data_IF_831844951840
#
_entry.id   IF_831844951840
#
_cell.length_a   1.000
_cell.length_b   1.000
_cell.length_c   1.000
_cell.angle_alpha   90.00
_cell.angle_beta   90.00
_cell.angle_gamma   90.00
#
_symmetry.space_group_name_H-M   'P 1'
#
loop_
_entity.id
_entity.type
_entity.pdbx_description
1 polymer ?
#
# COMPACT_ATOMS: atom_id res chain seq x y z
N UNK A 1 12.68 47.45 57.69
CA UNK A 1 11.31 46.50 57.37
C UNK A 1 11.07 46.54 55.75
N UNK A 2 11.61 45.81 55.01
CA UNK A 2 11.24 45.05 53.77
C UNK A 2 10.51 44.09 53.77
N UNK A 3 9.54 43.50 53.09
CA UNK A 3 8.14 42.42 53.30
C UNK A 3 9.23 41.95 51.90
N UNK A 4 9.28 40.92 51.86
CA UNK A 4 9.60 40.16 50.77
C UNK A 4 8.16 39.30 50.28
N UNK A 5 7.87 39.60 49.14
CA UNK A 5 6.69 39.14 48.56
C UNK A 5 7.65 37.83 47.27
N UNK A 6 7.66 36.84 47.91
CA UNK A 6 7.31 35.25 46.97
C UNK A 6 6.55 35.24 46.61
N UNK A 7 6.54 35.76 45.01
CA UNK A 7 5.97 35.11 44.06
C UNK A 7 6.17 33.84 43.78
N UNK A 8 5.72 32.62 44.44
CA UNK A 8 6.11 30.98 43.60
C UNK A 8 5.50 31.56 42.38
N UNK A 9 6.84 31.18 40.90
CA UNK A 9 6.51 31.01 39.74
C UNK A 9 5.93 29.29 39.88
N UNK A 10 4.46 28.83 39.76
CA UNK A 10 4.07 27.24 39.53
C UNK A 10 4.65 27.61 37.92
N UNK A 11 5.36 26.01 37.83
CA UNK A 11 5.72 25.80 36.60
C UNK A 11 4.49 25.52 35.98
N UNK A 12 3.36 25.77 35.12
CA UNK A 12 2.40 24.88 34.15
C UNK A 12 3.21 23.82 33.29
N UNK A 13 3.29 22.76 33.49
CA UNK A 13 3.93 21.78 32.85
C UNK A 13 2.15 21.76 32.36
N UNK A 14 2.47 21.79 31.03
CA UNK A 14 1.44 21.62 29.93
C UNK A 14 1.40 19.99 29.66
N UNK A 15 0.49 19.48 29.82
CA UNK A 15 0.48 18.07 30.36
C UNK A 15 0.18 17.32 28.86
N UNK A 16 -0.49 18.36 27.71
CA UNK A 16 -0.42 18.43 26.34
C UNK A 16 1.13 18.19 25.79
N UNK A 17 1.92 19.05 25.93
CA UNK A 17 2.88 18.93 25.16
C UNK A 17 3.91 17.74 25.89
N UNK A 18 3.87 16.99 27.36
CA UNK A 18 4.30 15.92 27.68
C UNK A 18 3.56 14.73 26.96
N UNK A 19 2.62 14.52 26.41
CA UNK A 19 2.00 13.63 25.95
C UNK A 19 2.44 13.16 24.93
N UNK A 20 2.28 14.40 23.79
CA UNK A 20 2.72 14.19 22.29
C UNK A 20 4.14 14.10 22.54
N UNK A 21 5.26 14.23 23.11
CA UNK A 21 6.33 14.20 22.86
C UNK A 21 6.57 12.84 23.49
N UNK A 22 5.99 12.33 23.90
CA UNK A 22 6.17 10.63 24.21
C UNK A 22 5.25 10.14 23.16
N UNK A 23 4.30 10.48 22.23
CA UNK A 23 3.56 9.39 21.15
C UNK A 23 4.80 9.46 20.25
N UNK A 24 5.37 10.82 19.79
CA UNK A 24 6.37 10.93 19.02
C UNK A 24 7.37 10.24 19.06
N UNK A 25 8.06 9.53 20.17
CA UNK A 25 9.12 8.65 20.59
C UNK A 25 8.98 7.69 20.38
N UNK A 26 7.86 6.78 20.83
CA UNK A 26 7.33 5.50 20.89
C UNK A 26 7.00 4.96 19.20
N UNK A 27 6.56 6.31 18.36
CA UNK A 27 6.21 5.61 16.88
C UNK A 27 8.07 5.88 16.23
N UNK A 28 8.91 6.65 16.54
CA UNK A 28 9.69 6.77 16.20
C UNK A 28 10.63 5.60 16.47
N UNK A 29 11.16 5.11 17.81
CA UNK A 29 11.68 4.25 18.14
C UNK A 29 10.65 2.80 17.71
N UNK A 30 9.51 2.24 17.72
CA UNK A 30 9.30 1.03 17.22
C UNK A 30 9.40 0.87 15.59
N UNK A 31 9.62 2.19 14.74
CA UNK A 31 10.38 2.29 13.64
C UNK A 31 12.05 1.79 13.28
N UNK A 32 12.62 2.18 14.51
CA UNK A 32 13.79 2.29 14.36
C UNK A 32 14.01 0.38 14.75
N UNK A 33 13.32 -0.11 15.60
CA UNK A 33 13.32 -1.29 16.30
C UNK A 33 13.01 -2.02 15.07
N UNK A 34 11.95 -2.26 14.07
CA UNK A 34 11.31 -2.94 12.59
C UNK A 34 12.62 -2.89 11.72
N UNK A 35 13.27 -1.57 11.59
CA UNK A 35 14.11 -1.23 10.75
C UNK A 35 15.16 -2.15 10.58
N UNK A 36 16.00 -2.03 12.53
CA UNK A 36 16.82 -3.03 12.63
C UNK A 36 16.68 -4.81 12.50
N UNK A 37 15.24 -5.28 12.65
CA UNK A 37 14.66 -6.42 12.93
C UNK A 37 14.88 -6.48 10.74
N UNK A 38 14.46 -5.84 10.43
CA UNK A 38 14.30 -6.38 8.70
C UNK A 38 15.47 -6.28 8.51
N UNK A 39 16.51 -5.10 9.02
CA UNK A 39 18.39 -5.71 8.52
C UNK A 39 19.19 -6.81 8.77
N UNK A 40 18.47 -7.05 9.82
CA UNK A 40 18.78 -8.84 10.44
C UNK A 40 18.24 -9.85 9.90
N UNK A 41 17.06 -9.92 9.28
CA UNK A 41 16.29 -10.61 8.38
C UNK A 41 16.90 -10.76 7.04
N UNK A 42 17.49 -9.51 6.41
CA UNK A 42 17.99 -9.27 5.28
C UNK A 42 19.28 -10.32 5.05
N UNK A 43 20.23 -9.64 6.10
CA UNK A 43 21.39 -10.57 6.54
C UNK A 43 21.22 -12.02 6.39
N UNK A 44 20.59 -12.18 7.18
CA UNK A 44 20.10 -14.12 7.45
C UNK A 44 20.46 -14.57 5.59
N UNK A 45 19.27 -14.12 5.27
CA UNK A 45 18.71 -13.92 3.46
C UNK A 45 20.08 -14.18 2.83
N UNK A 46 20.62 -13.15 3.19
CA UNK A 46 22.05 -12.73 2.53
C UNK A 46 22.73 -13.93 2.26
N UNK A 47 23.03 -14.67 3.36
CA UNK A 47 23.70 -15.65 3.88
C UNK A 47 23.49 -17.21 3.23
N UNK A 48 22.05 -16.99 3.07
CA UNK A 48 21.02 -18.14 2.51
C UNK A 48 21.65 -18.21 1.17
N UNK A 49 20.99 -16.80 0.35
CA UNK A 49 21.75 -17.21 -0.82
C UNK A 49 23.25 -17.09 -1.69
N UNK A 50 23.54 -17.56 -2.14
CA UNK A 50 24.49 -18.68 -3.32
C UNK A 50 24.83 -17.17 -4.39
N UNK A 51 25.63 -16.26 -4.05
CA UNK A 51 26.77 -15.71 -5.55
C UNK A 51 27.07 -16.75 -6.75
N UNK A 52 26.52 -16.82 -7.96
CA UNK A 52 26.26 -17.90 -9.02
C UNK A 52 27.48 -17.59 -10.27
N UNK A 53 28.21 -16.31 -10.01
CA UNK A 53 29.13 -15.61 -11.21
C UNK A 53 30.72 -15.27 -10.32
N UNK A 54 30.40 -14.31 -8.94
CA UNK A 54 31.78 -14.13 -9.18
C UNK A 54 32.12 -13.51 -7.44
N UNK A 55 33.48 -13.80 -7.18
CA UNK A 55 34.16 -13.83 -6.09
C UNK A 55 33.66 -15.34 -5.31
N UNK A 56 33.50 -16.71 -5.93
CA UNK A 56 33.18 -17.84 -5.25
C UNK A 56 34.18 -18.67 -4.29
N UNK A 57 35.97 -17.95 -4.26
CA UNK A 57 36.88 -18.18 -2.86
C UNK A 57 37.00 -18.02 -2.01
N UNK A 58 35.58 -16.89 -1.44
CA UNK A 58 35.43 -16.39 0.22
C UNK A 58 33.97 -17.10 0.16
N UNK A 59 33.82 -17.24 1.60
CA UNK A 59 32.76 -18.04 2.31
C UNK A 59 31.74 -18.81 1.04
N UNK A 60 32.28 -19.28 0.08
CA UNK A 60 31.50 -20.15 -0.54
C UNK A 60 30.76 -19.57 -1.34
N UNK A 61 31.00 -18.27 -1.80
CA UNK A 61 29.89 -17.21 -3.05
C UNK A 61 29.10 -16.65 -1.91
N UNK A 62 29.12 -16.73 -0.55
CA UNK A 62 28.37 -15.90 -0.28
C UNK A 62 29.28 -14.33 0.33
N UNK A 63 27.88 -13.08 0.70
CA UNK A 63 26.46 -13.00 0.77
C UNK A 63 25.87 -12.86 -0.57
N UNK A 64 24.75 -13.76 -1.20
CA UNK A 64 23.82 -12.97 -2.51
C UNK A 64 22.93 -11.95 -1.79
N UNK A 65 22.30 -11.46 -2.97
CA UNK A 65 21.43 -9.81 -2.90
C UNK A 65 20.01 -11.07 -3.58
N UNK A 66 19.02 -11.74 -2.26
CA UNK A 66 17.73 -11.69 -2.74
C UNK A 66 17.14 -11.32 -3.70
N UNK A 67 16.55 -11.06 -4.49
CA UNK A 67 15.44 -10.36 -5.45
C UNK A 67 14.08 -10.59 -4.85
N UNK A 68 13.68 -9.42 -4.25
CA UNK A 68 12.57 -9.39 -3.31
C UNK A 68 11.36 -9.79 -4.33
N UNK A 69 11.38 -9.65 -5.44
CA UNK A 69 9.58 -10.02 -6.55
C UNK A 69 9.87 -10.71 -7.74
N UNK A 70 9.74 -11.84 -8.13
CA UNK A 70 9.83 -12.36 -9.09
C UNK A 70 8.27 -12.30 -9.95
N UNK A 71 8.43 -11.57 -10.88
CA UNK A 71 6.93 -11.28 -11.78
C UNK A 71 6.56 -12.28 -12.22
N UNK A 72 7.12 -13.11 -12.88
CA UNK A 72 7.06 -14.30 -13.70
C UNK A 72 6.76 -15.52 -12.81
N UNK A 73 7.02 -15.32 -11.85
CA UNK A 73 6.66 -16.61 -11.02
C UNK A 73 4.96 -16.31 -10.60
N UNK A 74 4.14 -16.99 -10.63
CA UNK A 74 2.96 -17.35 -10.52
C UNK A 74 2.24 -17.44 -9.13
N UNK A 75 3.53 -17.71 -8.34
CA UNK A 75 3.31 -19.46 -6.99
C UNK A 75 2.84 -18.09 -6.24
N UNK A 76 3.61 -17.10 -5.69
CA UNK A 76 3.49 -16.23 -4.51
C UNK A 76 2.48 -15.03 -5.11
N UNK A 77 1.64 -14.79 -5.64
CA UNK A 77 1.00 -13.98 -6.07
C UNK A 77 0.44 -12.97 -4.93
N UNK A 78 -0.69 -13.60 -3.93
CA UNK A 78 -1.56 -13.06 -3.08
C UNK A 78 -0.59 -12.40 -2.18
N UNK A 79 0.36 -12.90 -1.88
CA UNK A 79 1.85 -12.16 -0.91
C UNK A 79 2.23 -10.75 -1.11
N UNK A 80 2.83 -10.55 -2.55
CA UNK A 80 2.93 -9.55 -3.05
C UNK A 80 2.37 -8.40 -2.86
N UNK A 81 0.85 -8.98 -3.58
CA UNK A 81 -0.41 -7.86 -4.10
C UNK A 81 -0.44 -7.38 -2.56
N UNK A 82 -0.87 -8.22 -1.16
CA UNK A 82 -0.91 -7.39 0.08
C UNK A 82 0.05 -7.03 0.75
N UNK A 83 1.28 -7.28 0.34
CA UNK A 83 2.68 -6.88 0.94
C UNK A 83 2.66 -5.07 -0.20
N UNK A 84 2.25 -5.17 -1.53
CA UNK A 84 1.97 -3.87 -2.00
C UNK A 84 0.69 -2.96 -1.59
N UNK A 85 -0.04 -3.53 -1.31
CA UNK A 85 -1.26 -2.91 -0.66
C UNK A 85 -1.27 -2.21 1.13
N UNK A 86 -0.13 -3.23 1.69
CA UNK A 86 0.02 -2.46 2.99
C UNK A 86 1.09 -1.25 2.35
N UNK A 87 1.79 -1.53 1.83
CA UNK A 87 2.72 -0.24 1.77
C UNK A 87 2.15 1.27 0.73
N UNK A 88 1.23 0.88 0.01
CA UNK A 88 0.50 1.75 -0.93
C UNK A 88 -0.31 2.47 0.59
N UNK A 89 -1.04 1.95 1.76
CA UNK A 89 -1.63 2.09 3.09
C UNK A 89 -0.78 2.85 3.69
N UNK A 90 0.50 2.56 4.24
CA UNK A 90 1.45 3.70 4.12
C UNK A 90 1.76 4.94 3.45
N UNK A 91 2.17 5.02 2.58
CA UNK A 91 2.44 6.09 1.58
C UNK A 91 0.86 6.81 1.75
N UNK A 92 -0.40 6.58 1.66
CA UNK A 92 -1.60 7.28 1.49
C UNK A 92 -1.62 8.27 3.06
N UNK A 93 -1.01 7.17 4.12
CA UNK A 93 -0.80 7.65 5.55
C UNK A 93 0.22 9.19 5.72
N UNK A 94 1.26 8.69 5.19
CA UNK A 94 2.73 9.28 4.97
C UNK A 94 2.33 10.86 3.87
N UNK A 95 1.59 10.84 3.05
CA UNK A 95 1.17 12.05 2.16
C UNK A 95 0.22 13.10 3.50
N UNK A 96 -0.62 12.60 4.12
CA UNK A 96 -1.84 13.03 4.75
C UNK A 96 -1.45 13.47 5.95
N UNK A 97 -0.21 13.16 6.32
CA UNK A 97 0.48 14.07 7.86
C UNK A 97 1.47 14.33 7.61
N UNK A 98 1.25 15.46 6.43
CA UNK A 98 2.21 16.15 6.48
C UNK A 98 2.01 17.95 6.72
N UNK A 99 1.80 18.31 7.87
CA UNK A 99 2.03 19.56 8.81
C UNK A 99 3.06 19.55 8.85
N UNK A 100 3.81 20.68 8.00
CA UNK A 100 4.86 21.45 8.64
C UNK A 100 4.36 23.14 8.60
N UNK A 101 4.68 23.68 9.59
CA UNK A 101 4.67 25.18 10.04
C UNK A 101 5.43 25.86 9.71
N UNK A 102 5.10 26.95 8.67
CA UNK A 102 5.87 28.00 8.56
C UNK A 102 7.27 28.48 8.98
N UNK A 103 8.14 28.54 7.73
CA UNK A 103 9.45 28.85 8.15
C UNK A 103 9.72 28.73 6.30
N UNK A 104 10.35 29.70 6.21
CA UNK A 104 10.87 29.70 4.55
C UNK A 104 10.73 28.67 3.53
N UNK A 105 9.52 29.54 2.63
CA UNK A 105 8.43 28.40 1.80
C UNK A 105 9.79 27.70 0.79
N UNK A 106 10.94 27.82 0.29
CA UNK A 106 11.65 27.71 -0.72
C UNK A 106 12.45 26.46 0.31
N UNK A 107 12.97 26.17 1.16
CA UNK A 107 14.10 25.77 1.91
C UNK A 107 13.35 24.43 2.49
N UNK A 108 12.21 24.78 3.21
CA UNK A 108 10.90 23.90 3.34
C UNK A 108 10.29 22.97 2.56
N UNK A 109 10.21 23.37 1.30
CA UNK A 109 9.56 22.86 0.26
C UNK A 109 10.91 21.54 -0.27
N UNK A 110 12.27 21.83 -0.12
CA UNK A 110 12.75 21.01 -0.94
C UNK A 110 13.02 19.90 0.61
N UNK A 111 13.03 20.07 1.86
CA UNK A 111 13.55 19.63 3.08
C UNK A 111 12.28 18.66 2.95
N UNK A 112 11.23 19.09 2.35
CA UNK A 112 9.90 18.52 2.78
C UNK A 112 9.63 17.29 1.81
N UNK A 113 10.42 17.23 0.49
CA UNK A 113 10.55 16.50 -0.03
C UNK A 113 11.47 15.74 -0.02
N UNK A 114 12.81 15.76 0.30
CA UNK A 114 13.64 14.80 0.88
C UNK A 114 13.17 14.01 2.27
N UNK A 115 12.45 14.55 2.97
CA UNK A 115 11.67 13.94 4.15
C UNK A 115 11.02 12.64 3.65
N UNK A 116 9.62 13.48 2.64
CA UNK A 116 9.03 12.55 2.45
C UNK A 116 10.02 11.34 1.38
N UNK A 117 10.37 11.23 0.85
CA UNK A 117 11.16 10.29 0.18
C UNK A 117 11.98 9.44 1.25
N UNK A 118 12.63 10.45 2.35
CA UNK A 118 13.25 9.49 3.19
C UNK A 118 12.45 8.27 3.77
N UNK A 119 11.50 8.89 3.97
CA UNK A 119 9.85 8.32 5.06
C UNK A 119 9.54 6.73 4.11
N UNK A 120 9.49 7.23 2.66
CA UNK A 120 9.40 6.49 1.61
C UNK A 120 10.27 4.98 1.72
N UNK A 121 10.98 5.60 1.64
CA UNK A 121 12.21 4.72 1.33
C UNK A 121 12.31 3.96 2.26
N UNK A 122 12.45 4.19 3.75
CA UNK A 122 12.37 3.68 5.33
C UNK A 122 11.58 2.95 5.36
N UNK A 123 10.11 3.33 4.80
CA UNK A 123 8.73 1.77 4.65
C UNK A 123 9.12 0.84 3.52
N UNK A 124 9.79 1.30 2.85
CA UNK A 124 10.31 0.33 1.68
C UNK A 124 11.49 -1.22 2.34
N UNK A 125 12.15 -0.08 3.05
CA UNK A 125 13.62 -1.20 4.03
C UNK A 125 12.80 -1.73 5.02
N UNK A 126 11.66 -1.77 5.61
CA UNK A 126 10.72 -2.26 6.53
C UNK A 126 10.01 -3.42 5.62
N UNK A 127 9.51 -3.22 4.58
CA UNK A 127 8.55 -4.37 4.35
C UNK A 127 9.24 -5.10 3.21
N UNK A 128 10.67 -4.46 2.79
CA UNK A 128 11.01 -5.83 1.87
C UNK A 128 11.41 -7.11 2.30
N UNK A 129 11.33 -7.59 3.86
CA UNK A 129 11.46 -8.40 4.05
C UNK A 129 10.80 -9.63 4.04
N UNK A 130 9.46 -9.24 3.93
CA UNK A 130 7.97 -9.63 3.75
C UNK A 130 8.28 -10.44 2.39
N UNK A 131 8.75 -9.87 1.26
CA UNK A 131 8.89 -10.37 0.19
C UNK A 131 10.67 -10.84 0.03
N UNK A 132 11.16 -10.47 0.18
CA UNK A 132 12.17 -11.35 0.58
C UNK A 132 12.46 -12.81 0.87
N UNK A 133 11.37 -13.07 1.87
CA UNK A 133 11.41 -14.31 2.76
C UNK A 133 10.71 -15.09 1.62
N UNK A 134 10.12 -14.66 0.62
CA UNK A 134 8.86 -16.01 0.03
C UNK A 134 9.75 -16.23 -1.26
N UNK A 135 10.73 -15.45 -1.70
CA UNK A 135 11.55 -15.98 -2.63
C UNK A 135 13.11 -16.79 -2.07
N UNK A 136 13.19 -16.81 -0.95
CA UNK A 136 14.18 -17.97 0.04
C UNK A 136 14.70 -18.88 -0.68
N UNK A 137 16.08 -19.10 -0.76
CA UNK A 137 16.00 -20.34 -1.97
C UNK A 137 15.81 -22.01 -1.12
N UNK A 138 15.51 -21.72 0.27
CA UNK A 138 14.60 -22.77 1.42
C UNK A 138 13.63 -22.18 1.41
N UNK A 139 12.50 -22.79 1.00
CA UNK A 139 11.48 -22.07 1.42
C UNK A 139 10.66 -22.36 3.21
N UNK A 140 11.27 -23.59 3.50
CA UNK A 140 10.44 -23.53 4.47
C UNK A 140 11.19 -22.38 5.92
N UNK A 141 12.18 -22.10 5.50
CA UNK A 141 13.35 -21.03 6.44
C UNK A 141 12.68 -19.91 5.97
N UNK A 142 12.39 -19.38 4.79
CA UNK A 142 11.71 -18.48 4.67
C UNK A 142 10.68 -17.90 4.90
N UNK A 143 9.66 -19.25 5.19
CA UNK A 143 7.96 -18.95 5.57
C UNK A 143 8.38 -18.84 6.82
N UNK A 144 9.00 -19.60 7.69
CA UNK A 144 9.51 -19.70 9.51
C UNK A 144 9.76 -18.35 9.40
N UNK A 145 10.88 -17.46 8.72
CA UNK A 145 11.47 -16.11 9.19
C UNK A 145 10.06 -14.92 8.37
N UNK A 146 9.63 -15.25 7.12
CA UNK A 146 8.60 -14.40 6.91
C UNK A 146 7.36 -14.26 8.33
N UNK A 147 7.18 -15.48 8.74
CA UNK A 147 5.88 -15.65 9.80
C UNK A 147 6.30 -14.96 11.33
N UNK A 148 7.63 -14.82 11.81
CA UNK A 148 8.03 -14.58 12.78
C UNK A 148 8.40 -12.91 12.72
N UNK A 149 8.69 -12.31 11.26
CA UNK A 149 8.95 -11.02 10.81
C UNK A 149 7.33 -9.85 10.58
N UNK A 150 6.58 -11.13 10.26
CA UNK A 150 4.96 -10.20 9.58
C UNK A 150 4.19 -10.31 11.57
N UNK A 151 4.58 -11.50 12.29
CA UNK A 151 3.80 -11.45 13.52
C UNK A 151 4.11 -10.05 14.91
N UNK A 152 5.47 -9.78 14.51
CA UNK A 152 6.45 -9.17 15.12
C UNK A 152 6.02 -7.67 14.62
N UNK A 153 5.66 -7.65 13.26
CA UNK A 153 5.06 -6.40 12.07
C UNK A 153 4.26 -6.31 12.62
N UNK A 154 3.24 -7.20 12.79
CA UNK A 154 1.72 -6.96 13.18
C UNK A 154 1.50 -6.12 14.88
N UNK A 155 2.34 -7.05 15.77
CA UNK A 155 2.35 -6.69 16.93
C UNK A 155 2.67 -5.03 17.50
N UNK A 156 4.09 -4.41 16.71
CA UNK A 156 4.22 -3.60 16.59
C UNK A 156 3.13 -2.68 16.26
N UNK A 157 2.39 -2.67 14.84
CA UNK A 157 1.43 -1.87 14.23
C UNK A 157 0.74 -2.10 15.66
N UNK A 158 0.06 -2.96 15.88
CA UNK A 158 -1.02 -3.05 16.97
C UNK A 158 -0.49 -1.83 18.16
N UNK A 159 0.55 -2.01 18.53
CA UNK A 159 0.57 -1.65 20.25
C UNK A 159 1.07 -0.18 19.34
N UNK A 160 1.58 0.11 18.68
CA UNK A 160 1.46 1.75 18.78
C UNK A 160 0.21 2.25 18.15
N UNK A 161 -0.56 1.89 17.75
CA UNK A 161 -2.07 2.00 17.27
C UNK A 161 -2.93 2.47 18.60
N UNK A 162 -2.64 1.48 19.87
CA UNK A 162 -3.10 1.22 21.21
C UNK A 162 -2.47 2.36 21.84
N UNK A 163 -1.83 2.82 21.95
CA UNK A 163 -0.88 3.46 22.54
C UNK A 163 -1.53 4.84 22.06
N UNK A 164 -1.57 5.39 20.97
CA UNK A 164 -2.18 6.32 20.70
C UNK A 164 -3.67 6.48 20.91
N UNK A 165 -4.28 6.11 20.41
CA UNK A 165 -5.37 5.81 21.27
C UNK A 165 -5.81 5.68 22.58
N UNK A 166 -4.88 5.50 23.61
CA UNK A 166 -5.06 5.59 25.01
C UNK A 166 -4.57 6.88 25.09
N UNK A 167 -3.58 7.45 24.45
CA UNK A 167 -3.16 8.99 25.23
C UNK A 167 -4.04 9.77 24.68
N UNK A 168 -4.74 9.83 23.59
CA UNK A 168 -5.73 10.59 23.04
C UNK A 168 -7.01 10.60 24.32
N UNK A 169 -7.26 9.24 24.80
CA UNK A 169 -8.75 9.44 25.76
C UNK A 169 -7.98 10.10 27.00
N UNK A 170 -7.32 10.49 27.33
CA UNK A 170 -6.56 11.08 28.70
C UNK A 170 -6.23 12.34 28.74
N UNK A 171 -6.19 13.01 27.19
CA UNK A 171 -6.18 14.44 27.06
C UNK A 171 -7.57 15.36 26.75
N UNK A 172 -8.43 14.26 27.06
CA UNK A 172 -9.92 15.21 27.42
C UNK A 172 -10.49 16.03 26.24
N UNK A 173 -9.92 15.54 24.82
CA UNK A 173 -10.21 16.50 23.46
C UNK A 173 -11.97 16.18 23.49
N UNK A 174 -12.65 17.42 22.90
CA UNK A 174 -13.74 17.26 22.43
C UNK A 174 -14.63 15.98 21.60
N UNK A 175 -15.32 15.42 21.99
CA UNK A 175 -15.98 14.29 20.90
C UNK A 175 -16.00 14.20 19.70
N UNK A 176 -16.00 15.82 19.43
CA UNK A 176 -16.19 16.06 17.50
C UNK A 176 -14.63 16.08 17.58
N UNK A 177 -13.87 15.99 18.26
CA UNK A 177 -12.43 16.04 17.49
C UNK A 177 -11.76 14.01 18.12
N UNK A 178 -12.43 13.64 18.46
CA UNK A 178 -12.54 12.04 18.75
C UNK A 178 -12.72 11.57 17.87
N UNK A 179 -14.18 11.99 17.09
CA UNK A 179 -14.66 11.36 15.55
C UNK A 179 -13.55 11.74 14.87
N UNK A 180 -13.07 12.88 14.56
CA UNK A 180 -12.26 13.04 13.21
C UNK A 180 -10.98 12.39 12.97
N UNK A 181 -10.11 12.44 14.41
CA UNK A 181 -9.07 11.40 14.92
C UNK A 181 -9.13 10.18 14.71
N UNK A 182 -10.98 9.22 15.26
CA UNK A 182 -10.67 7.82 14.86
C UNK A 182 -11.30 7.51 13.46
N UNK A 183 -11.38 8.37 12.78
CA UNK A 183 -11.54 8.28 11.34
C UNK A 183 -10.44 8.29 10.65
N UNK A 184 -9.14 9.31 11.18
CA UNK A 184 -7.92 9.36 10.33
C UNK A 184 -7.20 7.92 10.33
N UNK A 185 -7.60 7.10 12.07
CA UNK A 185 -6.54 6.19 12.49
C UNK A 185 -7.23 5.01 12.22
N UNK A 186 -8.51 4.62 12.31
CA UNK A 186 -9.21 3.96 11.81
C UNK A 186 -9.06 3.62 9.90
N UNK A 187 -9.42 4.57 9.13
CA UNK A 187 -9.20 4.43 7.93
C UNK A 187 -7.65 4.49 7.36
N UNK A 188 -6.56 5.10 7.92
CA UNK A 188 -5.64 5.01 7.32
C UNK A 188 -5.11 3.44 7.90
N UNK A 189 -5.15 3.24 8.85
CA UNK A 189 -4.53 1.72 9.37
C UNK A 189 -5.25 0.72 9.09
N UNK A 190 -6.58 0.65 8.89
CA UNK A 190 -7.42 -0.79 8.84
C UNK A 190 -7.26 -1.44 7.43
N UNK A 191 -6.79 -0.58 6.39
CA UNK A 191 -6.31 -1.63 5.37
C UNK A 191 -4.75 -2.17 5.04
N UNK A 192 -4.45 -1.42 6.02
CA UNK A 192 -3.31 -1.89 6.23
C UNK A 192 -3.03 -3.14 7.38
N UNK A 193 -3.55 -3.52 8.20
CA UNK A 193 -3.52 -4.09 9.35
C UNK A 193 -4.32 -5.37 8.43
N UNK A 194 -5.46 -5.46 7.85
CA UNK A 194 -6.10 -6.26 6.51
C UNK A 194 -5.08 -6.86 5.57
N UNK A 195 -4.55 -6.12 4.80
CA UNK A 195 -3.22 -6.34 4.35
C UNK A 195 -2.01 -7.13 5.56
N UNK A 196 -1.99 -6.69 6.16
CA UNK A 196 -0.77 -7.27 6.89
C UNK A 196 -0.99 -8.99 7.69
N UNK A 197 -2.28 -8.97 8.07
CA UNK A 197 -3.43 -10.21 8.68
C UNK A 197 -3.14 -11.22 7.44
N UNK A 198 -3.47 -10.87 6.28
CA UNK A 198 -3.34 -11.46 5.20
C UNK A 198 -2.40 -12.18 4.64
N UNK A 199 -0.86 -11.50 4.71
CA UNK A 199 0.11 -12.11 4.66
C UNK A 199 0.40 -12.75 6.09
N UNK A 200 -0.31 -12.80 7.15
CA UNK A 200 0.46 -13.38 8.47
C UNK A 200 -0.35 -14.79 8.37
N UNK A 201 -1.46 -14.80 7.56
CA UNK A 201 -2.22 -16.10 7.45
C UNK A 201 -1.73 -16.58 6.30
N UNK A 202 -1.52 -16.22 5.42
CA UNK A 202 -0.78 -16.72 4.13
C UNK A 202 0.47 -17.45 4.51
N UNK A 203 1.12 -17.22 5.13
CA UNK A 203 2.59 -17.24 6.18
C UNK A 203 2.28 -18.80 6.95
N UNK A 204 1.61 -18.50 7.61
CA UNK A 204 1.62 -20.06 8.89
C UNK A 204 0.36 -21.02 8.18
N UNK A 205 -0.29 -20.59 6.79
CA UNK A 205 -0.96 -21.51 6.02
C UNK A 205 0.61 -22.46 5.39
N UNK A 206 1.35 -21.32 4.78
CA UNK A 206 2.54 -22.26 3.88
C UNK A 206 3.77 -23.07 4.83
N UNK A 207 3.75 -22.80 5.93
CA UNK A 207 4.52 -23.41 6.98
C UNK A 207 3.74 -24.57 7.36
N UNK A 208 2.88 -24.51 7.43
CA UNK A 208 1.81 -25.74 7.59
C UNK A 208 1.87 -26.43 6.87
N UNK A 209 1.48 -26.39 5.35
CA UNK A 209 1.31 -27.21 4.15
C UNK A 209 2.81 -27.59 3.77
N UNK A 210 3.85 -26.47 4.08
CA UNK A 210 5.39 -27.91 3.65
C UNK A 210 5.72 -28.77 4.63
N UNK A 211 5.30 -28.50 5.78
CA UNK A 211 5.58 -29.13 7.37
C UNK A 211 4.66 -30.89 6.89
N UNK A 212 3.51 -30.57 6.55
CA UNK A 212 2.70 -31.51 5.84
C UNK A 212 3.31 -32.36 4.99
N UNK A 213 3.91 -31.73 3.66
CA UNK A 213 4.13 -32.10 2.80
C UNK A 213 5.81 -33.15 2.88
N UNK A 214 6.55 -32.25 3.83
CA UNK A 214 7.54 -33.72 4.74
C UNK A 214 7.32 -34.44 4.96
N UNK A 215 6.23 -34.33 6.11
CA UNK A 215 6.13 -35.68 6.66
C UNK A 215 5.43 -36.74 5.84
N UNK A 216 4.80 -36.36 5.11
CA UNK A 216 4.22 -37.02 3.46
C UNK A 216 5.67 -38.03 2.67
N UNK A 217 6.39 -37.52 2.35
CA UNK A 217 7.49 -37.75 1.67
C UNK A 217 8.43 -38.37 2.36
N UNK A 218 8.32 -39.71 2.48
CA UNK A 218 9.16 -40.86 3.49
C UNK A 218 10.68 -41.17 2.66
N UNK A 219 11.18 -39.65 2.16
CA UNK A 219 12.24 -39.60 1.53
C UNK A 219 13.52 -38.99 2.24
N UNK A 220 14.83 -38.80 2.06
CA UNK A 220 15.59 -37.84 2.95
C UNK A 220 15.03 -36.25 2.39
N UNK A 221 15.06 -35.32 3.14
CA UNK A 221 14.47 -34.13 3.12
C UNK A 221 14.91 -33.25 2.22
N UNK A 222 16.49 -33.68 1.85
CA UNK A 222 17.34 -33.03 0.66
C UNK A 222 16.67 -33.13 -0.31
N UNK A 223 15.98 -33.95 -1.38
CA UNK A 223 15.47 -34.77 -1.99
C UNK A 223 14.27 -34.01 -2.41
N UNK A 224 13.39 -33.99 -1.09
CA UNK A 224 12.41 -32.99 -1.38
C UNK A 224 12.41 -31.35 -1.61
N UNK A 225 13.56 -30.74 -1.12
CA UNK A 225 13.69 -29.61 -1.43
C UNK A 225 14.41 -29.61 -2.74
N UNK A 226 15.38 -30.45 -3.35
CA UNK A 226 15.65 -30.15 -4.68
C UNK A 226 14.68 -30.46 -6.00
N UNK A 227 13.86 -31.43 -5.27
CA UNK A 227 12.51 -31.68 -6.50
C UNK A 227 11.15 -30.86 -6.08
N UNK A 228 11.33 -29.61 -5.59
CA UNK A 228 10.89 -28.50 -5.55
C UNK A 228 10.24 -28.51 -6.92
N UNK A 229 9.00 -28.65 -7.63
CA UNK A 229 8.11 -28.60 -8.82
C UNK A 229 8.30 -27.49 -8.97
N UNK A 230 8.98 -26.77 -9.56
CA UNK A 230 8.84 -25.21 -10.27
C UNK A 230 7.98 -25.20 -11.54
N UNK A 231 8.07 -26.22 -12.24
CA UNK A 231 7.27 -26.79 -13.24
C UNK A 231 6.15 -27.37 -13.13
N UNK A 232 5.44 -28.18 -11.88
CA UNK A 232 4.23 -29.12 -11.91
C UNK A 232 3.13 -28.75 -12.42
N UNK A 233 3.03 -27.00 -12.18
CA UNK A 233 2.05 -26.14 -12.72
C UNK A 233 1.80 -26.19 -14.26
N UNK A 234 3.16 -26.14 -14.87
CA UNK A 234 3.69 -26.52 -16.09
C UNK A 234 3.27 -27.28 -16.71
N UNK A 235 3.63 -28.73 -16.28
CA UNK A 235 3.57 -29.78 -16.96
C UNK A 235 2.04 -30.03 -16.10
N UNK A 236 1.74 -29.91 -15.64
CA UNK A 236 0.01 -30.15 -15.80
C UNK A 236 -1.07 -29.49 -16.64
N UNK A 237 -0.27 -28.56 -17.14
CA UNK A 237 -0.63 -26.63 -18.20
C UNK A 237 -0.83 -27.76 -19.33
N UNK A 238 0.75 -28.17 -19.86
CA UNK A 238 1.49 -29.28 -20.90
C UNK A 238 0.59 -30.53 -21.23
N UNK A 239 0.38 -30.97 -20.19
CA UNK A 239 0.00 -32.29 -20.10
C UNK A 239 -1.64 -32.19 -19.99
N UNK A 240 -2.50 -31.42 -19.55
CA UNK A 240 -3.55 -30.92 -20.00
C UNK A 240 -3.61 -30.21 -21.79
N UNK A 241 -2.66 -29.82 -22.15
CA UNK A 241 -2.48 -29.53 -23.81
C UNK A 241 -2.20 -30.43 -24.39
N UNK A 242 -1.56 -31.86 -24.11
CA UNK A 242 -1.22 -32.51 -24.46
C UNK A 242 -2.66 -34.11 -24.84
N UNK A 243 -3.24 -33.72 -23.59
CA UNK A 243 -4.19 -35.01 -23.18
C UNK A 243 -5.68 -34.77 -23.88
N UNK A 244 -5.65 -32.80 -23.91
CA UNK A 244 -7.22 -33.30 -24.85
C UNK A 244 -6.37 -32.48 -26.78
N UNK A 245 -6.49 -33.85 -26.76
CA UNK A 245 -6.34 -33.44 -28.57
C UNK A 245 -7.47 -33.17 -29.38
N UNK A 246 -8.65 -32.91 -28.40
CA UNK A 246 -10.10 -32.71 -29.02
C UNK A 246 -10.24 -31.11 -28.91
N UNK A 247 -9.42 -30.23 -30.35
CA UNK A 247 -9.17 -29.01 -30.33
C UNK A 247 -10.65 -28.09 -30.19
N UNK A 248 -11.99 -28.74 -30.10
CA UNK A 248 -13.32 -27.70 -30.12
C UNK A 248 -13.48 -27.87 -28.60
N UNK A 249 -13.41 -28.50 -27.59
CA UNK A 249 -12.87 -28.44 -26.11
C UNK A 249 -12.24 -27.27 -25.67
N UNK A 250 -10.75 -27.24 -26.22
CA UNK A 250 -10.00 -26.54 -25.96
C UNK A 250 -10.37 -25.33 -26.50
N UNK A 251 -10.36 -24.99 -27.37
CA UNK A 251 -11.41 -23.89 -27.52
C UNK A 251 -12.18 -23.13 -26.46
N UNK A 252 -13.25 -24.11 -26.16
CA UNK A 252 -14.11 -23.50 -24.70
C UNK A 252 -13.95 -23.52 -23.78
N UNK A 253 -12.37 -24.11 -23.23
CA UNK A 253 -12.02 -24.29 -21.79
C UNK A 253 -10.62 -23.03 -21.55
N UNK A 254 -10.04 -22.86 -22.83
CA UNK A 254 -9.03 -21.62 -23.18
C UNK A 254 -10.16 -20.37 -22.96
N UNK A 255 -11.39 -20.39 -23.53
CA UNK A 255 -12.42 -19.04 -23.12
C UNK A 255 -12.90 -18.78 -21.95
N UNK A 256 -12.57 -19.87 -20.71
CA UNK A 256 -13.27 -19.11 -19.20
C UNK A 256 -12.01 -19.13 -18.43
N UNK A 257 -11.29 -19.43 -18.56
CA UNK A 257 -10.13 -19.44 -17.82
C UNK A 257 -8.49 -18.68 -17.59
N UNK A 258 -8.81 -17.38 -18.60
CA UNK A 258 -7.91 -16.64 -18.72
C UNK A 258 -6.84 -16.40 -16.85
N UNK A 259 -6.09 -16.61 -16.34
CA UNK A 259 -5.93 -16.02 -15.02
C UNK A 259 -5.10 -14.65 -15.43
N UNK A 260 -5.75 -13.61 -14.63
CA UNK A 260 -5.10 -12.29 -14.73
C UNK A 260 -3.45 -12.20 -14.49
N UNK A 261 -2.95 -11.27 -15.34
CA UNK A 261 -1.93 -10.67 -15.01
C UNK A 261 -1.36 -10.46 -13.87
N UNK A 262 -0.09 -10.77 -13.60
CA UNK A 262 0.22 -10.40 -11.77
C UNK A 262 0.33 -8.93 -11.62
N UNK A 263 1.09 -8.29 -12.58
CA UNK A 263 1.07 -6.76 -12.36
C UNK A 263 -0.08 -6.18 -12.40
N UNK A 264 -1.08 -6.45 -13.13
CA UNK A 264 -2.92 -5.98 -13.00
C UNK A 264 -3.01 -6.12 -11.85
N UNK A 265 -3.09 -7.49 -11.32
CA UNK A 265 -3.96 -8.04 -9.57
C UNK A 265 -2.89 -6.78 -8.90
N UNK A 266 -1.51 -6.35 -8.76
CA UNK A 266 -0.97 -6.13 -7.80
C UNK A 266 -2.12 -4.14 -8.14
N UNK A 267 -1.95 -3.78 -9.47
CA UNK A 267 -2.85 -2.31 -9.49
C UNK A 267 -4.38 -2.68 -9.11
N UNK A 268 -4.78 -3.95 -9.03
CA UNK A 268 -6.29 -3.93 -8.49
C UNK A 268 -6.29 -3.46 -7.22
N UNK A 269 -5.51 -3.93 -6.33
CA UNK A 269 -5.85 -4.05 -5.20
C UNK A 269 -5.07 -2.62 -4.62
N UNK A 270 -4.15 -2.47 -5.17
CA UNK A 270 -3.51 -0.88 -4.32
C UNK A 270 -4.60 -0.17 -4.83
N UNK A 271 -5.24 0.06 -6.23
CA UNK A 271 -6.35 1.06 -6.34
C UNK A 271 -7.15 0.96 -5.40
N UNK A 272 -7.65 -0.28 -4.94
CA UNK A 272 -8.77 -0.23 -4.18
C UNK A 272 -8.44 -0.10 -3.01
N UNK A 273 -7.16 -0.01 -2.39
CA UNK A 273 -7.22 0.27 -1.15
C UNK A 273 -6.80 1.90 -1.26
N UNK A 274 -6.13 2.27 -1.91
CA UNK A 274 -6.62 4.03 -1.70
C UNK A 274 -7.85 4.63 -2.14
N UNK A 275 -8.44 3.72 -3.56
CA UNK A 275 -9.66 4.57 -2.96
C UNK A 275 -10.70 4.54 -2.02
N UNK A 276 -10.70 3.30 -1.15
CA UNK A 276 -11.37 3.02 -0.08
C UNK A 276 -10.57 4.24 1.17
N UNK A 277 -9.35 4.38 0.95
CA UNK A 277 -8.92 5.31 1.79
C UNK A 277 -9.06 6.73 1.52
N UNK A 278 -9.56 7.44 0.20
CA UNK A 278 -9.98 8.34 -0.38
C UNK A 278 -11.04 8.60 0.04
N UNK A 279 -11.98 7.80 -0.16
CA UNK A 279 -13.42 7.84 -0.14
C UNK A 279 -13.61 8.15 1.59
N UNK A 280 -13.09 7.43 2.35
CA UNK A 280 -13.41 7.04 3.56
C UNK A 280 -12.55 8.83 4.34
N UNK A 281 -11.59 8.96 4.07
CA UNK A 281 -11.12 10.24 4.06
C UNK A 281 -12.34 11.15 3.62
N UNK A 282 -12.96 11.52 2.99
CA UNK A 282 -13.82 12.61 2.69
C UNK A 282 -15.50 12.40 3.21
N UNK A 283 -15.45 10.94 3.62
CA UNK A 283 -16.85 10.56 4.32
C UNK A 283 -16.72 10.88 5.61
N UNK A 284 -15.66 11.32 6.53
CA UNK A 284 -15.35 11.64 7.64
C UNK A 284 -14.68 12.97 7.77
N UNK A 285 -13.79 13.16 6.81
CA UNK A 285 -13.25 14.88 7.29
C UNK A 285 -13.91 16.07 6.42
N UNK A 286 -14.98 16.07 5.43
CA UNK A 286 -15.49 16.91 5.15
C UNK A 286 -16.89 17.55 5.64
N UNK A 287 -17.41 16.06 6.64
CA UNK A 287 -18.80 16.58 7.44
C UNK A 287 -18.32 17.71 8.50
N UNK A 288 -17.11 17.05 9.16
CA UNK A 288 -16.51 17.72 9.96
C UNK A 288 -16.56 19.03 10.33
N UNK A 289 -15.58 19.51 9.28
CA UNK A 289 -15.43 20.93 8.61
C UNK A 289 -16.73 21.57 8.68
N UNK A 290 -17.70 20.93 8.05
CA UNK A 290 -19.28 21.68 7.51
C UNK A 290 -19.37 21.44 8.90
N UNK A 291 -19.71 20.97 10.10
CA UNK A 291 -19.96 20.63 11.45
C UNK A 291 -19.02 21.59 12.32
N UNK A 292 -18.60 22.06 11.87
CA UNK A 292 -17.47 23.21 12.55
C UNK A 292 -17.92 23.77 12.31
N UNK A 293 -17.89 24.56 11.08
CA UNK A 293 -18.13 25.72 10.04
C UNK A 293 -19.46 26.35 11.02
N UNK A 294 -20.41 25.09 10.94
CA UNK A 294 -21.90 25.46 11.27
C UNK A 294 -22.12 25.74 12.97
N UNK A 295 -21.27 25.59 13.84
CA UNK A 295 -21.40 25.69 14.93
C UNK A 295 -20.42 27.43 15.08
N UNK A 296 -19.56 27.47 14.63
CA UNK A 296 -18.79 28.76 14.42
C UNK A 296 -19.65 29.82 13.80
N UNK A 297 -20.79 29.61 13.18
CA UNK A 297 -21.78 30.63 12.34
C UNK A 297 -22.59 30.67 13.49
N UNK A 298 -22.99 29.64 14.40
CA UNK A 298 -24.05 29.88 15.62
C UNK A 298 -23.80 30.65 16.14
N UNK A 299 -22.66 30.61 16.69
CA UNK A 299 -21.69 31.04 17.57
C UNK A 299 -21.99 32.41 17.85
N UNK A 300 -21.85 32.86 16.00
CA UNK A 300 -21.11 34.65 16.19
C UNK A 300 -22.61 35.30 15.97
N UNK A 301 -23.80 34.18 15.19
CA UNK A 301 -25.21 34.80 15.20
C UNK A 301 -25.62 35.13 16.43
N UNK A 302 -25.47 34.09 17.79
CA UNK A 302 -25.82 34.69 19.16
C UNK A 302 -24.95 35.71 19.22
N UNK A 303 -23.85 35.45 19.23
CA UNK A 303 -22.73 36.74 19.66
C UNK A 303 -23.47 38.32 19.31
N UNK A 304 -23.64 38.32 17.61
CA UNK A 304 -24.41 39.41 17.31
C UNK A 304 -25.76 39.86 17.23
N UNK A 305 -26.34 39.28 17.83
CA UNK A 305 -27.65 39.59 18.09
C UNK A 305 -28.79 39.34 16.97
N UNK A 306 -28.51 38.98 16.00
CA UNK A 306 -28.96 39.04 14.65
C UNK A 306 -30.44 37.84 14.61
N UNK A 307 -30.78 37.52 15.43
CA UNK A 307 -31.85 36.35 15.43
C UNK A 307 -32.71 36.11 14.88
N UNK A 308 -33.25 37.78 14.34
CA UNK A 308 -34.49 37.67 13.61
C UNK A 308 -34.35 37.51 12.28
N UNK A 309 -33.20 37.81 11.69
CA UNK A 309 -33.31 37.76 10.18
C UNK A 309 -33.43 36.01 9.51
N UNK A 310 -34.17 36.01 8.70
CA UNK A 310 -34.71 34.86 8.19
C UNK A 310 -33.39 33.95 7.28
N UNK A 311 -32.45 34.98 7.13
CA UNK A 311 -31.59 34.55 6.21
C UNK A 311 -30.49 33.58 7.11
N UNK A 312 -30.19 34.19 7.96
CA UNK A 312 -29.15 33.21 9.09
C UNK A 312 -29.83 31.76 10.00
N UNK A 313 -31.29 31.98 9.69
CA UNK A 313 -31.98 30.68 10.00
C UNK A 313 -31.75 29.52 9.09
N UNK A 314 -31.56 30.26 7.58
CA UNK A 314 -31.40 29.06 6.67
C UNK A 314 -30.26 28.27 6.49
N UNK A 315 -28.79 29.16 7.40
CA UNK A 315 -27.53 28.56 7.32
C UNK A 315 -27.58 27.09 7.77
N UNK A 316 -27.64 26.64 8.95
CA UNK A 316 -27.66 25.38 9.35
C UNK A 316 -28.20 24.19 8.38
N UNK A 317 -29.64 24.74 7.58
CA UNK A 317 -30.53 24.09 6.64
C UNK A 317 -29.29 23.55 5.36
N UNK A 318 -28.49 24.65 4.98
CA UNK A 318 -28.05 25.02 4.12
C UNK A 318 -26.49 23.71 4.33
N UNK A 319 -26.12 23.91 5.25
CA UNK A 319 -25.25 23.04 5.95
C UNK A 319 -25.54 21.65 6.16
N UNK A 320 -26.73 21.14 6.40
CA UNK A 320 -27.30 19.87 6.88
C UNK A 320 -27.35 19.56 5.15
N UNK A 321 -27.58 19.70 3.86
CA UNK A 321 -27.76 19.69 2.70
C UNK A 321 -26.74 19.55 2.04
N UNK A 322 -25.57 20.18 2.39
CA UNK A 322 -24.33 20.00 2.01
C UNK A 322 -23.46 18.87 2.57
N UNK A 323 -23.59 18.34 3.77
CA UNK A 323 -23.30 17.72 4.81
C UNK A 323 -23.79 16.01 3.89
N UNK A 324 -25.08 15.67 3.43
CA UNK A 324 -25.72 15.01 2.57
C UNK A 324 -25.09 14.49 1.43
N UNK A 325 -25.03 15.91 0.73
CA UNK A 325 -24.18 15.75 -0.21
C UNK A 325 -23.41 15.30 -0.49
N UNK A 326 -22.51 15.55 0.27
CA UNK A 326 -20.68 15.20 0.52
C UNK A 326 -20.64 14.07 1.02
N UNK A 327 -21.42 13.10 1.34
CA UNK A 327 -21.87 11.66 2.00
C UNK A 327 -22.31 10.65 0.82
N UNK A 328 -23.37 11.42 -0.37
CA UNK A 328 -23.53 10.60 -1.17
C UNK A 328 -22.85 10.48 -2.01
N UNK A 329 -22.47 11.91 -2.65
CA UNK A 329 -21.05 11.45 -3.40
C UNK A 329 -19.83 10.82 -3.92
N UNK A 330 -19.54 10.46 -2.72
CA UNK A 330 -18.57 9.82 -2.91
C UNK A 330 -18.44 8.37 -2.56
N UNK A 331 -19.41 8.01 -2.18
CA UNK A 331 -20.44 6.28 -2.60
C UNK A 331 -20.45 6.18 -3.77
N UNK A 332 -21.50 7.57 -4.37
CA UNK A 332 -21.55 6.91 -6.20
C UNK A 332 -20.54 7.16 -6.97
N UNK A 333 -19.23 8.09 -6.38
CA UNK A 333 -18.17 8.05 -7.13
C UNK A 333 -17.43 7.00 -6.91
N UNK A 334 -17.83 6.28 -5.59
CA UNK A 334 -16.73 5.07 -5.28
C UNK A 334 -17.55 3.67 -6.19
N UNK A 335 -18.66 3.79 -6.52
CA UNK A 335 -19.13 2.59 -7.43
C UNK A 335 -18.97 2.62 -8.59
N UNK A 336 -19.09 3.83 -9.55
CA UNK A 336 -18.88 4.38 -10.64
C UNK A 336 -16.67 3.61 -10.92
N UNK A 337 -16.24 3.75 -10.00
CA UNK A 337 -14.57 3.71 -10.08
C UNK A 337 -14.81 1.85 -10.33
N UNK A 338 -15.53 1.33 -9.09
CA UNK A 338 -15.81 -0.01 -9.03
C UNK A 338 -15.99 -0.51 -10.44
N UNK A 339 -17.08 -0.02 -10.82
CA UNK A 339 -17.99 -0.62 -11.95
C UNK A 339 -16.91 -0.62 -13.48
N UNK A 340 -16.09 0.61 -13.45
CA UNK A 340 -15.32 0.96 -14.46
C UNK A 340 -13.67 0.03 -13.88
N UNK A 341 -13.04 -0.27 -13.01
CA UNK A 341 -12.59 -1.25 -12.83
C UNK A 341 -12.69 -2.70 -13.03
N UNK A 342 -13.98 -3.23 -12.66
CA UNK A 342 -14.67 -4.35 -13.03
C UNK A 342 -14.74 -4.72 -14.67
N UNK A 343 -15.05 -3.54 -15.63
CA UNK A 343 -14.94 -3.16 -16.98
C UNK A 343 -14.00 -3.45 -17.48
N UNK A 344 -12.78 -2.71 -16.97
CA UNK A 344 -11.45 -2.63 -17.52
C UNK A 344 -10.90 -4.17 -17.17
N UNK A 345 -10.80 -4.61 -15.85
CA UNK A 345 -10.81 -6.36 -16.24
C UNK A 345 -11.01 -6.88 -17.10
N UNK A 346 -12.69 -7.00 -16.94
CA UNK A 346 -12.87 -7.76 -18.22
C UNK A 346 -12.67 -7.50 -19.80
N UNK A 347 -11.91 -6.17 -20.36
CA UNK A 347 -11.68 -5.85 -21.41
C UNK A 347 -10.07 -6.37 -21.73
N UNK A 348 -9.76 -6.33 -20.66
CA UNK A 348 -8.34 -6.81 -20.32
C UNK A 348 -7.85 -8.57 -20.58
N UNK A 349 -8.86 -9.22 -19.97
CA UNK A 349 -9.37 -10.25 -19.87
C UNK A 349 -9.26 -10.76 -21.58
N UNK A 350 -10.39 -10.29 -22.20
CA UNK A 350 -10.83 -10.48 -23.39
C UNK A 350 -9.51 -10.10 -24.67
N UNK A 351 -8.83 -9.16 -24.41
CA UNK A 351 -7.78 -8.62 -25.12
C UNK A 351 -6.59 -9.73 -25.16
N UNK A 352 -6.31 -9.50 -24.10
CA UNK A 352 -5.22 -10.98 -23.18
C UNK A 352 -5.72 -12.45 -24.16
N UNK A 353 -7.24 -12.70 -24.47
CA UNK A 353 -7.53 -13.94 -24.94
C UNK A 353 -7.46 -13.87 -26.48
N UNK A 354 -7.85 -12.68 -26.90
CA UNK A 354 -7.56 -12.68 -28.49
C UNK A 354 -6.25 -12.68 -28.62
N UNK A 355 -4.98 -12.28 -28.14
CA UNK A 355 -3.82 -11.90 -28.17
C UNK A 355 -3.09 -13.54 -28.33
N UNK A 356 -3.78 -13.97 -27.38
CA UNK A 356 -3.45 -15.52 -27.09
C UNK A 356 -3.82 -16.78 -28.60
N UNK A 357 -4.62 -16.70 -28.91
CA UNK A 357 -5.32 -17.07 -29.87
C UNK A 357 -5.07 -16.30 -31.42
N UNK A 358 -3.67 -15.34 -31.25
CA UNK A 358 -3.35 -15.55 -32.79
C UNK A 358 -4.17 -14.63 -33.83
N UNK A 359 -5.29 -14.10 -33.34
CA UNK A 359 -6.36 -13.18 -33.63
C UNK A 359 -5.51 -12.11 -34.48
N UNK A 360 -5.62 -12.03 -35.88
CA UNK A 360 -4.50 -11.03 -36.55
C UNK A 360 -5.11 -9.45 -36.50
N UNK A 361 -5.92 -9.01 -36.02
CA UNK A 361 -6.72 -7.99 -35.53
C UNK A 361 -5.71 -7.13 -34.76
N UNK A 362 -5.37 -7.46 -33.73
CA UNK A 362 -4.51 -6.85 -32.43
C UNK A 362 -2.70 -6.84 -32.73
N UNK A 363 -2.19 -8.04 -33.19
CA UNK A 363 -1.22 -8.09 -33.79
C UNK A 363 -0.31 -7.24 -34.83
N UNK A 364 -1.30 -6.92 -35.59
CA UNK A 364 -1.07 -5.72 -36.62
C UNK A 364 -0.71 -4.37 -36.23
N UNK A 365 -0.89 -3.85 -35.16
CA UNK A 365 -0.83 -2.34 -34.70
C UNK A 365 -0.19 -2.21 -33.41
N UNK A 366 0.34 -3.55 -32.53
CA UNK A 366 1.14 -2.81 -31.01
C UNK A 366 2.43 -3.72 -31.18
N UNK A 367 3.27 -3.62 -31.72
CA UNK A 367 4.15 -4.98 -31.74
C UNK A 367 5.32 -4.34 -32.50
N UNK A 368 5.39 -3.02 -32.91
CA UNK A 368 6.49 -2.60 -33.26
C UNK A 368 7.77 -2.51 -33.05
N UNK A 369 8.03 -2.24 -31.10
CA UNK A 369 9.63 -2.48 -30.83
C UNK A 369 9.56 -3.35 -29.89
N UNK A 370 10.11 -4.06 -29.25
CA UNK A 370 10.30 -4.70 -28.15
C UNK A 370 10.71 -4.38 -26.56
N UNK A 371 11.53 -3.15 -27.24
CA UNK A 371 12.52 -2.52 -26.07
C UNK A 371 11.37 -1.00 -25.64
N UNK A 372 10.53 -0.63 -26.46
CA UNK A 372 9.29 0.39 -25.94
C UNK A 372 8.26 -0.50 -25.01
N UNK A 373 8.10 -1.19 -25.23
CA UNK A 373 7.13 -2.41 -24.76
C UNK A 373 7.71 -2.74 -22.96
N UNK A 374 9.21 -2.78 -23.25
CA UNK A 374 10.03 -3.57 -21.86
C UNK A 374 9.27 -2.13 -20.72
N UNK A 375 9.96 -0.80 -21.24
CA UNK A 375 9.66 0.24 -20.15
C UNK A 375 8.69 0.66 -20.21
N UNK A 376 7.24 0.23 -20.83
CA UNK A 376 5.87 0.65 -20.31
C UNK A 376 5.03 -0.92 -19.60
N UNK A 377 6.29 -1.90 -19.55
CA UNK A 377 5.60 -2.93 -19.05
C UNK A 377 6.26 -3.04 -17.50
N UNK A 378 7.13 -2.15 -17.35
CA UNK A 378 8.22 -2.22 -16.22
C UNK A 378 7.63 -1.18 -15.30
N UNK A 379 6.63 0.11 -15.99
CA UNK A 379 6.46 0.87 -15.15
C UNK A 379 4.88 1.02 -15.58
N UNK A 380 4.02 -0.43 -16.21
CA UNK A 380 2.46 -0.42 -16.12
C UNK A 380 1.97 -0.09 -14.61
N UNK A 381 2.30 -0.80 -13.63
CA UNK A 381 1.68 -0.16 -12.41
C UNK A 381 1.43 1.34 -12.27
N UNK A 382 2.07 1.93 -12.30
CA UNK A 382 2.61 3.50 -12.10
C UNK A 382 1.88 4.58 -13.23
N UNK A 383 1.12 3.89 -14.60
CA UNK A 383 0.78 4.16 -15.72
C UNK A 383 -0.67 4.36 -16.01
N UNK A 384 -1.39 3.23 -15.30
CA UNK A 384 -3.14 2.64 -15.52
C UNK A 384 -3.87 4.42 -15.02
N UNK A 385 -3.42 5.39 -15.07
CA UNK A 385 -3.98 6.51 -14.84
C UNK A 385 -4.06 7.10 -16.34
N UNK A 386 -3.47 7.21 -17.22
CA UNK A 386 -2.88 7.97 -18.98
C UNK A 386 -4.03 7.17 -19.66
N UNK A 387 -4.14 6.06 -19.70
CA UNK A 387 -4.43 5.02 -21.15
C UNK A 387 -5.99 4.74 -21.38
N UNK A 388 -6.48 6.17 -21.37
CA UNK A 388 -7.72 6.13 -21.40
C UNK A 388 -8.25 7.11 -22.61
N UNK A 389 -7.53 8.41 -22.98
CA UNK A 389 -8.08 9.32 -23.88
C UNK A 389 -6.81 9.72 -24.36
N UNK A 390 -5.47 8.98 -24.67
CA UNK A 390 -4.77 10.04 -25.80
C UNK A 390 -4.44 8.76 -26.72
N UNK A 391 -5.00 7.72 -27.62
CA UNK A 391 -5.14 6.94 -28.75
C UNK A 391 -5.57 7.61 -30.17
N UNK A 392 -5.65 8.87 -29.63
CA UNK A 392 -6.24 9.94 -30.88
C UNK A 392 -5.72 11.02 -30.74
N UNK A 393 -4.91 11.34 -31.77
CA UNK A 393 -4.24 12.23 -32.61
C UNK A 393 -4.01 13.71 -31.79
N UNK A 394 -2.61 13.88 -30.98
CA UNK A 394 -2.27 15.06 -31.17
C UNK A 394 -0.67 15.64 -30.86
N UNK A 395 -0.42 16.22 -31.73
CA UNK A 395 1.08 16.49 -31.54
C UNK A 395 1.69 17.02 -29.99
N UNK A 396 3.05 16.69 -30.64
CA UNK A 396 3.93 16.16 -29.35
C UNK A 396 4.80 18.40 -29.55
N UNK A 397 3.65 19.34 -28.23
CA UNK A 397 4.70 20.52 -27.73
C UNK A 397 3.61 20.89 -27.39
N UNK A 398 3.36 20.96 -25.73
CA UNK A 398 3.09 21.42 -24.57
C UNK A 398 3.45 20.85 -23.47
N UNK A 399 4.22 20.43 -22.12
CA UNK A 399 4.87 19.68 -21.42
C UNK A 399 4.11 20.60 -20.47
N UNK A 400 3.52 21.00 -19.73
CA UNK A 400 2.94 21.87 -18.81
C UNK A 400 3.28 21.75 -17.41
N UNK A 401 3.97 21.78 -16.42
CA UNK A 401 4.71 21.06 -15.36
C UNK A 401 3.72 21.68 -14.13
N UNK A 402 2.29 21.49 -14.14
CA UNK A 402 0.97 21.34 -13.12
C UNK A 402 0.27 20.24 -12.52
N UNK A 403 0.77 18.85 -13.19
CA UNK A 403 0.21 17.75 -13.01
C UNK A 403 0.87 17.00 -11.65
N UNK A 404 0.50 17.14 -10.40
CA UNK A 404 1.07 17.08 -9.16
C UNK A 404 0.61 15.68 -8.58
N UNK A 405 -0.32 14.86 -9.65
CA UNK A 405 -1.03 13.44 -8.93
C UNK A 405 -0.24 12.19 -9.73
N UNK A 406 0.61 11.97 -10.53
CA UNK A 406 0.78 10.73 -11.29
C UNK A 406 2.52 10.16 -10.77
N UNK A 407 2.99 11.56 -10.13
CA UNK A 407 4.57 11.10 -9.88
C UNK A 407 4.73 10.20 -8.71
N UNK A 408 4.42 9.34 -7.94
CA UNK A 408 4.05 8.73 -6.48
C UNK A 408 4.47 6.63 -6.96
N UNK A 409 3.92 7.04 -7.92
CA UNK A 409 4.06 5.29 -8.19
C UNK A 409 4.55 4.72 -9.72
N UNK A 410 5.23 6.26 -10.10
CA UNK A 410 6.54 5.89 -11.30
C UNK A 410 7.71 6.00 -10.76
N UNK A 411 7.63 6.93 -8.91
CA UNK A 411 8.56 6.55 -7.93
C UNK A 411 9.00 5.22 -7.28
N UNK A 412 7.95 4.83 -7.30
CA UNK A 412 7.76 3.16 -6.34
C UNK A 412 8.05 2.30 -7.81
N UNK A 413 7.86 2.08 -8.39
CA UNK A 413 9.01 1.23 -9.63
C UNK A 413 9.82 1.99 -9.88
N UNK A 414 10.12 2.81 -10.01
CA UNK A 414 11.99 3.17 -10.61
C UNK A 414 12.82 3.29 -9.02
N UNK A 415 12.29 3.37 -8.00
CA UNK A 415 12.88 2.81 -6.93
C UNK A 415 13.03 1.46 -6.66
N UNK A 416 12.47 0.52 -7.03
CA UNK A 416 12.49 -1.14 -6.76
C UNK A 416 13.38 -1.25 -7.93
N UNK A 417 13.68 -0.45 -9.23
CA UNK A 417 14.53 -1.30 -10.39
C UNK A 417 15.90 -0.96 -10.30
N UNK A 418 16.33 0.35 -9.22
CA UNK A 418 17.76 0.90 -8.93
C UNK A 418 18.02 0.91 -8.12
N UNK A 419 17.63 -0.30 -7.04
CA UNK A 419 18.21 -1.05 -5.76
C UNK A 419 18.19 -2.24 -6.15
#
# INVERSE_FOLDING_TARGET
MSTANSTSIVPTDNPALSGTLLTYNSVVLSSFVLFVISAVVWVILSFLQKRTKKFLGCCGGRPGIVFPINFLNPRHRLVYVLACGALASTWFRALNTGDFSDVNKWAVSIVKILSVIFLLSWEIFITFPLLACVEAPVPIVGYILGAIYTDVLLALRIYVTVDVIQQQDVDGFPEDFVTLLYSKYVVSFLPQLVCIVGVLVWYHYKIIKEIVRIFRTDGTWTHAITNQPESQAQIKYVKQLLHQSNLTFFRKHIYTRVRIPFSLLIVCVVDAVIIFQLVVLVLFQIPYWFNLAGSEAEALNQNLGLGEYSFLKAIPHFFDSLTTITVIAPIVAALIVVAHFLHLLYSVQVQLKEFRTGQKKVLKSQIDWPAMTLFVATSFSGFVKYSANDLSSAPVSELDPSGFGTTTAFFFIFLLQNL
#
